data_IF_574509618986
#
_entry.id   IF_574509618986
#
_cell.length_a   1.000
_cell.length_b   1.000
_cell.length_c   1.000
_cell.angle_alpha   90.00
_cell.angle_beta   90.00
_cell.angle_gamma   90.00
#
_symmetry.space_group_name_H-M   'P 1'
#
loop_
_entity.id
_entity.type
_entity.pdbx_description
1 polymer ?
#
# COMPACT_ATOMS: atom_id res chain seq x y z
N UNK A 1 56.90 2.07 -5.85
CA UNK A 1 56.08 2.34 -5.34
C UNK A 1 56.64 2.01 -3.75
N UNK A 2 56.64 2.49 -2.94
CA UNK A 2 57.28 2.06 -1.64
C UNK A 2 56.02 1.10 -0.50
N UNK A 3 56.42 -0.07 0.47
CA UNK A 3 55.19 -0.70 0.86
C UNK A 3 54.79 0.01 1.48
N UNK A 4 54.94 1.31 2.06
CA UNK A 4 54.21 1.99 3.53
C UNK A 4 53.12 2.73 2.53
N UNK A 5 53.27 2.95 0.97
CA UNK A 5 52.39 3.99 -0.42
C UNK A 5 51.51 2.78 -0.28
N UNK A 6 51.88 1.42 -0.42
CA UNK A 6 51.18 0.52 -0.47
C UNK A 6 50.05 0.07 0.45
N UNK A 7 50.36 0.05 1.54
CA UNK A 7 49.89 -0.15 2.85
C UNK A 7 48.63 0.75 2.66
N UNK A 8 48.99 2.32 2.61
CA UNK A 8 48.14 3.63 2.84
C UNK A 8 47.36 3.58 1.76
N UNK A 9 47.66 3.13 0.64
CA UNK A 9 46.25 2.79 -0.46
C UNK A 9 45.62 1.86 -0.23
N UNK A 10 46.30 0.44 0.55
CA UNK A 10 45.30 -0.67 1.06
C UNK A 10 43.69 -0.14 2.35
N UNK A 11 44.24 1.03 3.32
CA UNK A 11 43.71 1.39 4.03
C UNK A 11 42.64 1.85 3.52
N UNK A 12 43.01 3.23 2.65
CA UNK A 12 42.15 4.16 2.19
C UNK A 12 40.98 3.33 1.28
N UNK A 13 41.14 2.23 1.03
CA UNK A 13 40.49 1.17 -0.09
C UNK A 13 39.39 0.65 1.38
N UNK A 14 39.64 -0.04 2.25
CA UNK A 14 38.88 -0.46 3.25
C UNK A 14 38.00 0.45 4.04
N UNK A 15 38.63 1.96 3.99
CA UNK A 15 37.49 2.84 4.94
C UNK A 15 36.96 3.05 3.57
N UNK A 16 36.80 3.26 2.33
CA UNK A 16 36.10 3.59 1.88
C UNK A 16 34.66 2.49 1.31
N UNK A 17 35.35 0.96 1.55
CA UNK A 17 34.30 -0.04 1.28
C UNK A 17 33.68 0.18 2.75
N UNK A 18 33.80 0.31 3.49
CA UNK A 18 32.96 0.19 4.96
C UNK A 18 32.38 1.47 5.15
N UNK A 19 32.70 2.13 4.44
CA UNK A 19 31.90 3.73 4.30
C UNK A 19 30.72 3.06 3.27
N UNK A 20 31.00 2.52 2.48
CA UNK A 20 30.17 1.77 1.26
C UNK A 20 28.98 0.69 1.45
N UNK A 21 29.64 0.40 2.63
CA UNK A 21 28.88 -0.90 3.32
C UNK A 21 27.65 -0.38 4.06
N UNK A 22 28.15 0.44 5.10
CA UNK A 22 27.18 1.68 5.91
C UNK A 22 25.92 2.39 5.14
N UNK A 23 26.20 2.72 4.07
CA UNK A 23 25.32 3.79 3.48
C UNK A 23 24.25 2.27 2.90
N UNK A 24 24.82 1.26 2.62
CA UNK A 24 23.74 0.17 1.86
C UNK A 24 23.05 -0.68 3.00
N UNK A 25 23.44 -0.34 3.84
CA UNK A 25 22.78 -0.99 5.36
C UNK A 25 21.63 -0.28 5.62
N UNK A 26 22.25 1.33 5.58
CA UNK A 26 20.96 2.37 6.26
C UNK A 26 20.03 2.10 5.28
N UNK A 27 20.06 2.04 3.89
CA UNK A 27 19.30 2.18 3.14
C UNK A 27 18.21 0.88 3.07
N UNK A 28 18.72 -0.24 2.93
CA UNK A 28 18.26 -1.84 3.41
C UNK A 28 17.07 -1.73 5.07
N UNK A 29 18.03 -1.20 5.84
CA UNK A 29 16.97 -0.98 7.07
C UNK A 29 15.98 0.28 6.84
N UNK A 30 15.90 1.17 5.82
CA UNK A 30 14.79 1.83 5.66
C UNK A 30 13.75 1.38 4.73
N UNK A 31 14.49 0.43 4.05
CA UNK A 31 13.68 -0.22 3.14
C UNK A 31 12.49 -1.11 3.97
N UNK A 32 13.50 -1.99 5.08
CA UNK A 32 12.20 -3.34 5.50
C UNK A 32 11.52 -2.27 6.38
N UNK A 33 12.20 -1.49 7.09
CA UNK A 33 11.01 -0.29 8.37
C UNK A 33 9.84 0.20 7.24
N UNK A 34 10.18 0.60 5.96
CA UNK A 34 9.00 0.97 5.06
C UNK A 34 7.95 0.24 4.23
N UNK A 35 8.91 -1.21 4.49
CA UNK A 35 7.55 -2.34 4.05
C UNK A 35 6.63 -2.95 5.24
N UNK A 36 7.57 -2.84 6.36
CA UNK A 36 6.99 -3.43 7.48
C UNK A 36 5.85 -2.52 7.97
N UNK A 37 6.05 -0.93 7.71
CA UNK A 37 5.00 -0.21 8.40
C UNK A 37 3.60 -0.47 7.32
N UNK A 38 3.93 -0.43 5.78
CA UNK A 38 2.78 -0.83 5.27
C UNK A 38 2.26 -1.98 5.28
N UNK A 39 2.79 -2.75 5.52
CA UNK A 39 2.48 -4.29 5.83
C UNK A 39 1.67 -4.12 7.20
N UNK A 40 1.50 -3.55 7.86
CA UNK A 40 0.71 -2.78 9.34
C UNK A 40 -0.24 -1.99 9.06
N UNK A 41 -0.09 -1.02 8.36
CA UNK A 41 -1.05 -0.10 7.54
C UNK A 41 -2.48 -1.16 6.32
N UNK A 42 -1.85 -1.91 5.71
CA UNK A 42 -3.07 -2.88 4.97
C UNK A 42 -3.36 -3.82 5.64
N UNK A 43 -2.80 -4.32 7.01
CA UNK A 43 -3.49 -5.14 8.18
C UNK A 43 -4.43 -4.39 8.62
N UNK A 44 -3.98 -2.92 8.91
CA UNK A 44 -5.29 -2.26 9.75
C UNK A 44 -6.18 -1.94 9.24
N UNK A 45 -6.12 -1.55 7.64
CA UNK A 45 -7.15 -1.51 6.78
C UNK A 45 -7.91 -2.33 6.51
N UNK A 46 -7.68 -3.86 6.61
CA UNK A 46 -8.19 -5.35 6.28
C UNK A 46 -8.96 -5.32 7.26
N UNK A 47 -8.11 -5.26 8.92
CA UNK A 47 -9.44 -5.16 9.98
C UNK A 47 -10.34 -4.47 10.39
N UNK A 48 -10.49 -3.02 9.49
CA UNK A 48 -11.69 -2.46 9.98
C UNK A 48 -12.42 -2.66 8.70
N UNK A 49 -12.01 -3.13 7.02
CA UNK A 49 -13.13 -3.16 6.50
C UNK A 49 -14.07 -4.29 6.65
N UNK A 50 -15.80 -4.12 6.60
CA UNK A 50 -16.40 -4.78 6.22
C UNK A 50 -16.43 -6.12 5.04
N UNK A 51 -17.71 -7.25 5.39
CA UNK A 51 -17.45 -8.21 4.42
C UNK A 51 -18.15 -7.38 2.95
N UNK A 52 -19.07 -6.67 3.21
CA UNK A 52 -19.65 -5.71 2.09
C UNK A 52 -18.94 -4.54 1.48
N UNK A 53 -17.83 -4.23 2.37
CA UNK A 53 -17.12 -3.07 1.65
C UNK A 53 -15.95 -4.22 1.06
N UNK A 54 -15.45 -5.06 0.91
CA UNK A 54 -14.76 -6.14 0.52
C UNK A 54 -15.57 -6.72 -0.74
N UNK A 55 -16.63 -7.03 -0.90
CA UNK A 55 -18.08 -7.21 -2.02
C UNK A 55 -17.58 -6.15 -3.01
N UNK A 56 -17.69 -4.41 -2.45
CA UNK A 56 -17.20 -3.27 -3.23
C UNK A 56 -16.03 -3.13 -3.38
N UNK A 57 -15.47 -3.14 -3.28
CA UNK A 57 -13.69 -3.25 -3.59
C UNK A 57 -13.60 -4.42 -4.58
N UNK A 58 -14.19 -5.43 -4.48
CA UNK A 58 -13.65 -6.66 -5.25
C UNK A 58 -14.82 -6.19 -6.43
N UNK A 59 -15.89 -5.77 -6.91
CA UNK A 59 -16.64 -5.47 -7.89
C UNK A 59 -15.91 -3.76 -8.51
N UNK A 60 -15.42 -2.98 -7.92
CA UNK A 60 -14.77 -2.07 -8.45
C UNK A 60 -13.27 -2.39 -8.84
N UNK A 61 -12.41 -3.40 -8.40
CA UNK A 61 -11.29 -4.47 -8.79
C UNK A 61 -11.16 -4.96 -10.42
N UNK A 62 -12.35 -5.35 -10.07
CA UNK A 62 -12.65 -6.17 -11.81
C UNK A 62 -13.85 -5.64 -12.76
N UNK A 63 -14.19 -4.55 -11.95
CA UNK A 63 -15.35 -3.54 -13.12
C UNK A 63 -16.60 -4.69 -12.97
N UNK A 64 -16.49 -6.14 -12.34
CA UNK A 64 -17.85 -6.85 -12.80
C UNK A 64 -18.97 -6.47 -11.31
N UNK A 65 -19.96 -6.10 -12.36
CA UNK A 65 -21.64 -6.26 -11.71
C UNK A 65 -21.47 -4.69 -10.96
N UNK A 66 -20.57 -3.91 -10.47
CA UNK A 66 -20.27 -2.93 -10.09
C UNK A 66 -21.28 -2.32 -9.73
N UNK A 67 -22.23 -1.47 -10.76
CA UNK A 67 -23.04 -0.29 -9.89
C UNK A 67 -24.41 -1.44 -9.70
N UNK A 68 -24.57 -2.94 -9.46
CA UNK A 68 -25.67 -3.46 -9.19
C UNK A 68 -25.20 -4.11 -7.74
N UNK A 69 -23.87 -4.67 -7.80
CA UNK A 69 -23.60 -4.84 -6.42
C UNK A 69 -23.64 -3.87 -5.53
N UNK A 70 -22.85 -2.50 -5.94
CA UNK A 70 -22.94 -1.25 -4.68
C UNK A 70 -24.60 -0.71 -4.50
N UNK A 71 -25.64 -0.66 -5.41
CA UNK A 71 -26.86 -0.92 -5.33
C UNK A 71 -27.84 -1.58 -4.03
N UNK A 72 -27.28 -3.10 -4.37
CA UNK A 72 -27.67 -4.14 -3.52
C UNK A 72 -27.59 -4.04 -2.05
N UNK A 73 -25.98 -3.70 -2.08
CA UNK A 73 -25.66 -3.52 -0.43
C UNK A 73 -25.96 -1.82 -0.15
N UNK A 74 -26.23 -0.72 -0.94
CA UNK A 74 -26.68 0.00 -0.51
C UNK A 74 -28.25 -0.27 0.33
N UNK A 75 -29.28 -0.87 -0.57
CA UNK A 75 -30.41 -1.19 -0.20
C UNK A 75 -30.50 -1.97 1.17
N UNK A 76 -29.43 -2.98 1.16
CA UNK A 76 -29.07 -3.97 2.77
C UNK A 76 -29.32 -3.26 3.69
N UNK A 77 -28.08 -1.93 3.43
CA UNK A 77 -27.64 -1.54 4.65
C UNK A 77 -28.70 -0.35 5.00
N UNK A 78 -29.61 0.24 4.36
CA UNK A 78 -30.26 1.47 4.17
C UNK A 78 -29.58 2.81 4.01
N UNK A 79 -28.27 2.68 3.16
CA UNK A 79 -28.03 3.60 2.69
C UNK A 79 -28.06 4.04 1.88
N UNK A 80 -27.06 4.76 1.20
CA UNK A 80 -26.75 5.41 -0.47
C UNK A 80 -25.75 4.94 -0.95
N UNK A 81 -25.41 4.37 -2.69
CA UNK A 81 -24.29 3.79 -2.65
C UNK A 81 -23.09 5.04 -3.12
N UNK A 82 -23.12 6.97 -2.96
CA UNK A 82 -22.20 7.44 -2.25
C UNK A 82 -21.57 7.34 -1.26
N UNK A 83 -22.43 6.99 -0.27
CA UNK A 83 -21.84 7.00 1.05
C UNK A 83 -21.23 5.76 1.44
N UNK A 84 -21.44 4.29 1.10
CA UNK A 84 -20.66 3.36 0.80
C UNK A 84 -19.21 3.47 0.48
N UNK A 85 -18.52 4.03 -0.75
CA UNK A 85 -17.44 4.51 -0.86
C UNK A 85 -16.85 5.26 -0.47
N UNK A 86 -17.66 6.59 0.16
CA UNK A 86 -16.86 7.46 1.32
C UNK A 86 -16.21 6.67 2.40
N UNK A 87 -17.42 5.83 2.99
CA UNK A 87 -16.80 5.20 3.95
C UNK A 87 -15.27 4.28 4.01
N UNK A 88 -15.78 3.46 2.88
CA UNK A 88 -14.07 2.69 2.65
C UNK A 88 -13.09 4.28 2.14
N UNK A 89 -13.39 4.83 1.77
CA UNK A 89 -12.34 6.09 1.52
C UNK A 89 -11.75 6.49 2.80
N UNK A 90 -12.70 6.84 3.75
CA UNK A 90 -12.40 7.54 5.38
C UNK A 90 -11.99 6.46 5.92
N UNK A 91 -12.29 4.95 6.15
CA UNK A 91 -11.49 3.80 6.33
C UNK A 91 -10.04 3.41 5.86
N UNK A 92 -9.60 4.22 4.85
CA UNK A 92 -8.21 3.89 3.77
C UNK A 92 -7.77 5.15 4.32
N UNK A 93 -8.11 6.46 4.32
CA UNK A 93 -7.53 7.79 5.12
C UNK A 93 -7.18 7.45 6.85
N UNK A 94 -8.15 7.23 7.19
CA UNK A 94 -7.90 6.59 9.09
C UNK A 94 -6.74 5.68 9.13
N UNK A 95 -6.48 4.61 8.36
CA UNK A 95 -5.28 3.76 7.87
C UNK A 95 -4.34 3.72 7.55
N UNK A 96 -4.48 4.41 5.99
CA UNK A 96 -3.25 4.58 5.15
C UNK A 96 -2.73 5.52 4.84
N UNK A 97 -3.46 6.85 5.60
CA UNK A 97 -3.18 8.30 5.29
C UNK A 97 -3.81 8.66 3.79
N UNK A 98 -4.57 7.76 3.59
CA UNK A 98 -4.56 8.20 1.78
C UNK A 98 -5.84 7.78 1.32
N UNK A 99 -6.75 8.42 0.32
CA UNK A 99 -7.76 7.61 -0.53
C UNK A 99 -7.67 6.62 -1.23
N UNK A 100 -7.97 5.37 -1.74
CA UNK A 100 -7.68 4.60 -2.50
C UNK A 100 -8.63 4.35 -3.21
N UNK A 101 -10.13 5.05 -3.43
CA UNK A 101 -10.87 4.86 -4.66
C UNK A 101 -11.12 6.34 -5.31
N UNK A 102 -10.87 6.47 -6.56
CA UNK A 102 -11.35 7.56 -7.52
C UNK A 102 -12.85 7.69 -7.93
N UNK A 103 -13.25 8.64 -7.06
CA UNK A 103 -14.94 8.69 -7.18
C UNK A 103 -14.81 10.13 -8.29
N UNK A 104 -14.43 10.53 -9.00
CA UNK A 104 -13.93 12.01 -10.09
C UNK A 104 -14.64 11.53 -11.09
N UNK A 105 -14.31 10.53 -11.57
CA UNK A 105 -14.84 9.57 -12.85
C UNK A 105 -16.03 9.39 -12.80
N UNK A 106 -16.82 9.19 -13.74
CA UNK A 106 -18.39 8.83 -13.63
C UNK A 106 -18.33 6.88 -13.19
N UNK A 107 -16.90 6.57 -13.41
CA UNK A 107 -17.26 5.01 -12.26
C UNK A 107 -16.25 4.77 -11.47
N UNK A 108 -16.32 4.79 -10.17
CA UNK A 108 -15.35 4.42 -8.95
C UNK A 108 -14.14 3.63 -9.77
N UNK A 109 -13.42 3.89 -9.09
CA UNK A 109 -11.81 2.94 -9.94
C UNK A 109 -10.97 3.05 -8.08
N UNK A 110 -10.58 1.82 -8.30
CA UNK A 110 -8.95 2.30 -7.46
C UNK A 110 -7.81 2.81 -8.09
N UNK A 111 -7.21 3.64 -7.39
CA UNK A 111 -6.20 4.41 -7.71
C UNK A 111 -5.17 3.37 -8.23
N UNK A 112 -4.52 3.67 -8.95
CA UNK A 112 -3.11 2.62 -9.66
C UNK A 112 -2.08 2.56 -8.80
N UNK A 113 -1.93 3.55 -8.23
CA UNK A 113 -0.99 2.87 -6.93
C UNK A 113 -1.20 1.95 -5.86
N UNK A 114 -2.67 1.62 -5.66
CA UNK A 114 -3.28 0.85 -4.66
C UNK A 114 -3.63 -0.26 -5.35
N UNK A 115 -3.84 -0.46 -6.64
CA UNK A 115 -4.57 -1.82 -6.85
C UNK A 115 -4.34 -2.61 -6.64
N UNK A 116 -2.54 -3.07 -7.13
CA UNK A 116 -2.20 -4.27 -6.49
C UNK A 116 -2.11 -4.48 -5.24
N UNK A 117 -2.32 -3.98 -4.25
CA UNK A 117 -2.66 -4.06 -2.43
C UNK A 117 -3.55 -4.28 -2.57
N UNK A 118 -4.35 -3.66 -2.97
CA UNK A 118 -6.15 -4.11 -2.74
C UNK A 118 -6.50 -5.67 -3.15
N UNK A 119 -5.89 -5.90 -4.50
CA UNK A 119 -6.07 -6.82 -5.09
C UNK A 119 -5.31 -8.25 -3.85
N UNK A 120 -4.45 -8.09 -3.46
CA UNK A 120 -3.27 -8.84 -2.78
C UNK A 120 -4.55 -9.40 -1.18
N UNK A 121 -4.91 -7.73 -0.87
CA UNK A 121 -5.59 -8.10 0.29
C UNK A 121 -7.06 -9.08 0.11
N UNK A 122 -7.68 -8.53 -0.90
CA UNK A 122 -8.92 -9.60 -1.17
C UNK A 122 -8.36 -10.69 -1.74
N UNK A 123 -7.72 -11.37 -2.39
CA UNK A 123 -6.90 -12.71 -2.58
C UNK A 123 -7.07 -13.73 -1.02
N UNK A 124 -6.23 -12.55 -0.37
CA UNK A 124 -6.04 -13.31 1.24
C UNK A 124 -6.78 -13.67 2.30
N UNK A 125 -8.35 -13.19 1.90
CA UNK A 125 -9.25 -13.52 2.59
C UNK A 125 -9.86 -15.09 2.32
#
# INVERSE_FOLDING_TARGET
>A
MDTMDRLSELIAKTEKLLDQLKSTFEIYEGFQYQRDDRNLEWQNFREKISQDQIEILTAIATQENLQDTIKKIAERNITIPSLLIDDINKIAYDTLGEIIIETNNEIPKIANDYLLMVETMISSL
#
